data_IF_266196702461
#
_entry.id   IF_266196702461
#
_cell.length_a   1.000
_cell.length_b   1.000
_cell.length_c   1.000
_cell.angle_alpha   90.00
_cell.angle_beta   90.00
_cell.angle_gamma   90.00
#
_symmetry.space_group_name_H-M   'P 1'
#
loop_
_entity.id
_entity.type
_entity.pdbx_description
1 polymer ?
#
# COMPACT_ATOMS: atom_id res chain seq x y z
N UNK A 1 10.57 0.44 -4.81
CA UNK A 1 9.66 1.46 -3.89
C UNK A 1 9.87 2.23 -2.66
N UNK A 2 10.46 1.05 -1.91
CA UNK A 2 10.80 1.59 -0.38
C UNK A 2 11.92 2.12 -1.26
N UNK A 3 13.34 1.50 -1.43
CA UNK A 3 14.33 1.79 -2.05
C UNK A 3 14.34 2.72 -3.41
N UNK A 4 13.77 3.34 -4.09
CA UNK A 4 13.76 3.86 -5.18
C UNK A 4 13.02 5.38 -4.79
N UNK A 5 12.11 5.41 -3.78
CA UNK A 5 10.92 6.24 -3.48
C UNK A 5 11.46 7.10 -2.28
N UNK A 6 11.88 6.33 -1.50
CA UNK A 6 12.51 6.20 0.24
C UNK A 6 11.00 6.22 0.84
N UNK A 7 9.95 5.37 0.55
CA UNK A 7 8.47 5.19 0.96
C UNK A 7 9.06 4.37 2.15
N UNK A 8 8.01 4.43 3.25
CA UNK A 8 8.42 3.32 4.45
C UNK A 8 7.07 2.57 4.38
N UNK A 9 7.17 1.01 3.64
CA UNK A 9 5.69 0.64 4.09
C UNK A 9 5.45 -0.63 4.94
N UNK A 10 4.44 -0.24 5.69
CA UNK A 10 4.21 -0.93 7.12
C UNK A 10 3.23 -1.96 6.59
N UNK A 11 2.47 -2.03 5.83
CA UNK A 11 1.71 -3.14 5.71
C UNK A 11 1.38 -3.59 4.38
N UNK A 12 1.96 -4.70 4.02
CA UNK A 12 1.47 -5.64 2.85
C UNK A 12 0.78 -6.02 2.51
N UNK A 13 -0.23 -6.28 2.60
CA UNK A 13 -1.67 -7.58 2.20
C UNK A 13 -1.42 -7.40 0.47
N UNK A 14 -1.17 -8.89 0.58
CA UNK A 14 -1.66 -10.05 -1.08
C UNK A 14 -2.98 -10.84 -0.46
N UNK A 15 -3.47 -10.59 -1.38
CA UNK A 15 -4.75 -11.07 -1.67
C UNK A 15 -4.89 -12.21 -2.37
N UNK A 16 -4.43 -12.64 -3.02
CA UNK A 16 -4.02 -13.90 -4.25
C UNK A 16 -4.11 -15.03 -3.26
N UNK A 17 -4.93 -16.07 -4.01
CA UNK A 17 -4.77 -17.63 -3.17
C UNK A 17 -2.97 -18.24 -3.42
N UNK A 18 -2.62 -18.22 -2.62
CA UNK A 18 -0.96 -18.87 -2.95
C UNK A 18 -0.74 -20.21 -2.12
N UNK A 19 -0.53 -21.24 -2.22
CA UNK A 19 0.55 -22.33 -1.56
C UNK A 19 1.25 -21.74 -0.73
N UNK A 20 1.91 -22.50 0.48
CA UNK A 20 2.50 -22.28 1.31
C UNK A 20 4.11 -21.77 0.78
N UNK A 21 4.28 -22.36 -0.51
CA UNK A 21 5.68 -22.46 -1.12
C UNK A 21 5.76 -20.82 -1.73
N UNK A 22 4.86 -20.85 -2.33
CA UNK A 22 4.25 -19.02 -3.23
C UNK A 22 4.50 -18.29 -2.27
N UNK A 23 3.89 -18.32 -0.86
CA UNK A 23 3.90 -16.85 0.10
C UNK A 23 5.29 -17.18 0.88
N UNK A 24 5.97 -18.46 0.89
CA UNK A 24 7.31 -17.89 1.05
C UNK A 24 8.33 -17.26 0.03
N UNK A 25 7.90 -17.72 -1.12
CA UNK A 25 8.75 -17.22 -2.34
C UNK A 25 8.83 -15.46 -2.33
N UNK A 26 7.07 -14.89 -2.47
CA UNK A 26 6.63 -13.74 -2.58
C UNK A 26 7.00 -12.94 -1.29
N UNK A 27 6.39 -13.67 0.25
CA UNK A 27 7.24 -12.81 1.79
C UNK A 27 8.68 -12.58 1.85
N UNK A 28 9.62 -13.78 1.07
CA UNK A 28 11.14 -13.51 0.88
C UNK A 28 11.31 -11.93 -0.37
N UNK A 29 10.57 -11.45 -0.87
CA UNK A 29 10.67 -10.52 -1.68
C UNK A 29 10.69 -9.30 -1.20
N UNK A 30 10.11 -8.83 0.02
CA UNK A 30 10.01 -7.85 1.14
C UNK A 30 10.76 -7.86 2.19
N UNK A 31 12.05 -8.64 1.94
CA UNK A 31 13.47 -8.85 2.99
C UNK A 31 14.21 -7.65 2.08
N UNK A 32 15.51 -7.47 3.09
CA UNK A 32 16.48 -6.25 2.57
C UNK A 32 16.57 -5.21 1.64
N UNK A 33 15.19 -4.66 1.85
CA UNK A 33 15.53 -3.40 1.69
C UNK A 33 16.62 -2.17 1.90
N UNK A 34 17.10 -1.60 1.04
CA UNK A 34 18.46 -0.71 1.58
C UNK A 34 18.09 -0.01 2.70
N UNK A 35 17.18 0.36 2.73
CA UNK A 35 16.54 1.35 4.23
C UNK A 35 16.19 0.73 5.35
N UNK A 36 16.74 -0.54 5.16
CA UNK A 36 16.73 -1.63 6.60
C UNK A 36 15.03 -2.02 7.43
N UNK A 37 14.01 -1.88 6.93
CA UNK A 37 12.93 -1.64 6.57
C UNK A 37 12.50 -2.89 6.04
N UNK A 38 11.44 -3.73 7.35
CA UNK A 38 10.73 -4.84 6.93
C UNK A 38 9.33 -4.71 7.20
N UNK A 39 7.90 -4.42 6.15
CA UNK A 39 6.71 -4.79 6.14
C UNK A 39 6.73 -5.85 6.94
N UNK A 40 5.06 -5.68 7.55
CA UNK A 40 4.63 -6.54 7.75
C UNK A 40 3.84 -7.76 6.37
N UNK A 41 3.83 -8.65 5.93
CA UNK A 41 3.48 -9.07 4.80
C UNK A 41 2.53 -9.66 5.58
N UNK A 42 1.34 -10.07 4.80
CA UNK A 42 0.16 -10.89 5.69
C UNK A 42 -0.36 -11.57 4.09
N UNK A 43 -1.26 -12.38 4.06
CA UNK A 43 -1.25 -13.29 3.15
C UNK A 43 -3.25 -13.50 3.42
N UNK A 44 -3.83 -12.57 3.05
CA UNK A 44 -5.63 -12.69 3.39
C UNK A 44 -6.35 -12.02 1.77
N UNK A 45 -7.18 -13.40 1.36
CA UNK A 45 -8.13 -13.09 0.32
C UNK A 45 -9.34 -11.90 0.75
N UNK A 46 -9.78 -11.46 2.04
CA UNK A 46 -10.74 -10.27 2.10
C UNK A 46 -10.00 -9.35 2.50
N UNK A 47 -9.95 -8.45 1.54
CA UNK A 47 -10.02 -6.86 1.57
C UNK A 47 -10.73 -6.26 2.51
N UNK A 48 -11.52 -6.76 3.34
CA UNK A 48 -12.67 -6.05 4.68
C UNK A 48 -11.67 -6.21 5.75
N UNK A 49 -10.83 -6.94 5.99
CA UNK A 49 -10.00 -7.87 6.33
C UNK A 49 -8.64 -6.41 6.84
N UNK A 50 -8.40 -5.35 5.87
CA UNK A 50 -7.09 -4.64 5.67
C UNK A 50 -7.00 -3.78 7.28
N UNK A 51 -7.84 -3.39 7.46
CA UNK A 51 -8.02 -2.40 8.62
C UNK A 51 -7.91 -3.13 9.77
N UNK A 52 -8.12 -4.59 10.03
CA UNK A 52 -7.39 -5.15 11.14
C UNK A 52 -5.96 -5.46 11.13
N UNK A 53 -5.60 -5.85 10.01
CA UNK A 53 -4.33 -6.12 10.00
C UNK A 53 -3.27 -5.07 10.55
N UNK A 54 -3.88 -3.77 9.65
CA UNK A 54 -3.09 -2.43 10.18
C UNK A 54 -2.87 -2.08 11.19
N UNK A 55 -4.10 -2.21 11.84
CA UNK A 55 -4.36 -1.97 13.51
C UNK A 55 -3.45 -3.26 14.23
N UNK A 56 -3.48 -4.67 13.57
CA UNK A 56 -2.13 -5.06 14.68
C UNK A 56 -0.10 -5.03 14.17
N UNK A 57 -0.55 -3.75 12.82
CA UNK A 57 0.84 -2.88 12.63
C UNK A 57 1.04 -1.85 13.55
N UNK A 58 0.24 -1.33 13.47
CA UNK A 58 0.36 0.20 14.24
C UNK A 58 -0.84 0.49 15.11
N UNK A 59 -0.53 0.17 16.36
CA UNK A 59 -1.45 0.03 17.55
C UNK A 59 -2.10 1.98 17.17
N UNK A 60 -3.29 1.94 17.25
CA UNK A 60 -4.43 3.01 17.83
C UNK A 60 -3.24 3.85 18.83
N UNK A 61 -3.89 5.33 18.31
CA UNK A 61 -3.63 5.79 19.54
C UNK A 61 -4.47 5.66 20.95
N UNK A 62 -3.76 5.07 21.95
CA UNK A 62 -4.40 5.23 23.31
C UNK A 62 -4.24 6.54 24.24
N UNK A 63 -4.76 7.32 23.69
CA UNK A 63 -4.59 8.67 24.18
C UNK A 63 -3.05 8.99 24.87
N UNK A 64 -1.98 8.49 24.61
CA UNK A 64 -0.46 8.30 25.03
C UNK A 64 -0.83 10.03 24.61
N UNK A 65 0.16 10.84 25.33
CA UNK A 65 0.80 12.36 25.51
C UNK A 65 1.37 12.17 23.70
N UNK A 66 2.10 11.70 23.90
CA UNK A 66 2.61 11.64 22.34
C UNK A 66 2.35 10.50 22.03
N UNK A 67 1.64 10.43 20.59
CA UNK A 67 1.60 9.26 19.71
C UNK A 67 2.08 9.51 17.96
N UNK A 68 2.68 9.09 17.78
CA UNK A 68 3.32 8.73 16.42
C UNK A 68 1.82 8.90 15.65
N UNK A 69 1.24 9.90 14.97
CA UNK A 69 0.50 10.07 13.81
C UNK A 69 0.86 8.94 12.66
N UNK A 70 0.32 8.05 12.17
CA UNK A 70 0.53 6.84 10.84
C UNK A 70 0.20 8.56 9.76
N UNK A 71 0.78 9.85 10.07
CA UNK A 71 0.50 10.46 8.73
C UNK A 71 1.64 11.47 7.91
N UNK A 72 2.08 11.72 7.09
CA UNK A 72 1.10 11.31 6.00
C UNK A 72 1.67 9.68 5.59
N UNK A 73 0.10 9.51 5.40
CA UNK A 73 -0.33 7.60 4.53
C UNK A 73 -0.42 7.68 3.45
N UNK A 74 -0.27 6.72 2.57
CA UNK A 74 -1.14 6.62 1.57
C UNK A 74 -1.11 5.06 1.27
N UNK A 75 -1.99 5.12 0.26
CA UNK A 75 -2.53 3.68 0.55
C UNK A 75 -2.55 2.96 -1.64
N UNK A 76 -1.52 2.15 -1.75
CA UNK A 76 -1.93 1.55 -2.85
C UNK A 76 -2.68 0.34 -2.75
N UNK A 77 -3.87 -0.02 -4.12
CA UNK A 77 -4.48 -0.92 -4.14
C UNK A 77 -5.34 -0.72 -4.84
N UNK A 78 -6.72 -1.84 -4.35
CA UNK A 78 -7.81 -2.08 -5.73
C UNK A 78 -8.39 -0.60 -5.01
N UNK A 79 -9.82 -0.35 -5.59
CA UNK A 79 -11.08 0.03 -5.42
C UNK A 79 -11.52 0.23 -4.26
N UNK A 80 -11.28 -1.22 -3.67
CA UNK A 80 -11.96 -1.71 -2.57
C UNK A 80 -11.17 -0.90 -0.67
N UNK A 81 -10.10 -1.22 -1.44
CA UNK A 81 -9.06 -0.13 -0.16
C UNK A 81 -9.36 1.18 0.14
N UNK A 82 -10.50 1.99 -1.16
CA UNK A 82 -10.51 3.39 -0.74
C UNK A 82 -10.97 3.50 0.45
N UNK A 83 -12.14 2.85 1.04
CA UNK A 83 -12.90 3.21 2.46
C UNK A 83 -11.88 3.08 3.68
N UNK A 84 -10.29 1.91 3.32
CA UNK A 84 -9.46 2.05 4.92
C UNK A 84 -9.15 3.25 4.47
N UNK A 85 -8.71 3.83 2.99
CA UNK A 85 -7.62 4.85 3.15
C UNK A 85 -8.20 5.94 3.73
N UNK A 86 -9.56 6.47 3.48
CA UNK A 86 -10.34 7.47 3.67
C UNK A 86 -10.64 7.57 5.55
N UNK A 87 -10.37 6.30 6.62
CA UNK A 87 -10.64 5.72 7.45
C UNK A 87 -8.87 6.69 8.28
N UNK A 88 -8.11 6.80 7.33
CA UNK A 88 -6.67 7.19 8.19
C UNK A 88 -6.36 8.26 7.59
N UNK A 89 -7.16 8.96 7.03
CA UNK A 89 -7.24 10.01 5.96
C UNK A 89 -5.69 10.56 5.18
N UNK A 90 -5.66 8.85 4.32
CA UNK A 90 -4.40 9.21 3.21
C UNK A 90 -5.02 8.73 2.09
N UNK A 91 -4.21 9.49 0.96
CA UNK A 91 -4.55 9.47 -0.03
C UNK A 91 -4.38 7.73 -0.85
N UNK A 92 -5.41 7.59 -1.84
CA UNK A 92 -5.46 6.38 -1.98
C UNK A 92 -4.99 6.40 -3.66
N UNK A 93 -4.89 5.37 -4.27
CA UNK A 93 -3.80 4.90 -6.18
C UNK A 93 -4.61 3.22 -6.35
N UNK A 94 -5.86 3.78 -7.03
CA UNK A 94 -5.98 2.27 -7.18
C UNK A 94 -5.09 1.60 -9.02
N UNK A 95 -4.35 0.75 -8.11
CA UNK A 95 -3.16 0.13 -8.86
C UNK A 95 -3.36 -1.40 -9.62
N UNK A 96 -4.53 -1.86 -8.47
CA UNK A 96 -4.59 -3.38 -8.93
C UNK A 96 -6.12 -3.45 -8.76
N UNK A 97 -6.73 -4.70 -9.48
CA UNK A 97 -8.04 -4.91 -9.72
C UNK A 97 -8.68 -5.67 -8.39
N UNK A 98 -9.98 -5.12 -8.16
CA UNK A 98 -10.32 -4.19 -9.34
C UNK A 98 -10.40 -2.55 -9.40
N UNK A 99 -10.63 -2.08 -10.62
CA UNK A 99 -10.42 -0.88 -10.61
C UNK A 99 -12.01 -0.01 -10.82
N UNK A 100 -12.54 0.55 -10.58
CA UNK A 100 -13.95 1.12 -10.80
C UNK A 100 -14.05 2.96 -10.51
N UNK A 101 -13.05 2.94 -9.75
CA UNK A 101 -12.82 4.38 -9.66
C UNK A 101 -12.16 4.95 -10.60
N UNK A 102 -11.53 4.87 -11.79
CA UNK A 102 -11.11 5.60 -12.76
C UNK A 102 -11.27 5.03 -13.87
N UNK A 103 -11.44 5.69 -15.33
CA UNK A 103 -11.21 5.29 -16.42
C UNK A 103 -9.94 4.73 -17.16
N UNK A 104 -9.74 3.58 -17.33
CA UNK A 104 -8.20 2.99 -18.18
C UNK A 104 -8.79 2.71 -19.58
N UNK A 105 -7.89 3.29 -20.45
CA UNK A 105 -7.72 3.01 -21.98
C UNK A 105 -6.28 2.37 -21.99
N UNK A 106 -5.49 3.13 -22.03
CA UNK A 106 -4.24 2.69 -22.25
C UNK A 106 -3.29 3.30 -20.76
N UNK A 107 -3.53 2.45 -20.09
CA UNK A 107 -2.74 2.23 -19.02
C UNK A 107 -1.33 1.51 -18.50
N UNK A 108 -0.31 1.28 -18.53
CA UNK A 108 0.48 0.13 -17.75
C UNK A 108 1.51 0.73 -16.63
N UNK A 109 1.78 0.53 -15.31
CA UNK A 109 2.66 0.56 -15.04
C UNK A 109 4.00 -0.51 -14.78
N UNK A 110 4.05 -1.34 -15.81
CA UNK A 110 4.92 -2.14 -15.99
C UNK A 110 6.05 -1.08 -16.93
N UNK A 111 7.79 -1.24 -16.83
CA UNK A 111 8.72 -1.35 -17.73
C UNK A 111 9.00 0.60 -17.04
N UNK A 112 9.83 1.02 -18.34
CA UNK A 112 10.49 2.25 -17.84
C UNK A 112 8.98 3.36 -18.11
N UNK A 113 8.24 3.23 -18.98
CA UNK A 113 7.31 4.28 -19.35
C UNK A 113 6.75 4.07 -18.00
N UNK A 114 6.24 2.94 -17.74
CA UNK A 114 5.25 2.71 -16.51
C UNK A 114 5.58 2.87 -15.47
N UNK A 115 6.97 2.92 -15.14
CA UNK A 115 7.67 3.46 -14.02
C UNK A 115 6.99 4.78 -13.97
N UNK A 116 7.60 5.46 -14.61
CA UNK A 116 7.05 7.07 -14.78
C UNK A 116 6.21 7.72 -14.55
N UNK A 117 5.05 6.77 -15.28
CA UNK A 117 3.28 7.02 -14.86
C UNK A 117 3.29 6.59 -13.71
N UNK A 118 3.69 5.74 -12.62
CA UNK A 118 3.24 5.22 -11.77
C UNK A 118 3.57 6.74 -10.82
N UNK A 119 5.20 7.30 -10.60
CA UNK A 119 5.64 8.39 -9.78
C UNK A 119 4.73 9.21 -10.23
N UNK A 120 4.80 9.91 -11.74
CA UNK A 120 3.79 10.63 -11.47
C UNK A 120 2.49 10.74 -11.03
N UNK A 121 0.89 9.73 -11.35
CA UNK A 121 0.03 9.31 -10.39
C UNK A 121 0.31 9.41 -9.39
N UNK A 122 1.59 9.24 -7.87
CA UNK A 122 1.91 9.13 -6.84
C UNK A 122 2.01 10.33 -6.70
N UNK A 123 2.88 10.97 -7.16
CA UNK A 123 2.75 12.12 -7.19
C UNK A 123 1.99 13.49 -7.42
N UNK A 124 1.55 13.05 -8.34
CA UNK A 124 0.36 14.20 -8.42
C UNK A 124 -0.96 14.05 -7.82
N UNK A 125 -1.02 12.90 -7.13
CA UNK A 125 -1.73 12.79 -6.29
C UNK A 125 -1.43 14.00 -4.91
N UNK A 126 -1.07 13.40 -4.54
CA UNK A 126 0.10 14.09 -3.41
C UNK A 126 0.03 15.76 -3.53
N UNK A 127 0.43 16.65 -4.34
CA UNK A 127 0.41 18.26 -5.02
C UNK A 127 -1.10 18.08 -5.16
N UNK A 128 -2.07 17.23 -5.75
CA UNK A 128 -2.87 17.91 -6.41
C UNK A 128 -4.04 17.76 -5.04
N UNK A 129 -3.95 16.72 -3.97
CA UNK A 129 -4.51 16.56 -3.08
C UNK A 129 -4.24 18.27 -1.79
N UNK A 130 -3.53 19.42 -2.42
CA UNK A 130 -3.77 20.15 -1.75
C UNK A 130 -4.38 21.49 -1.81
#
# INVERSE_FOLDING_TARGET
MADDLGWLPELVVITDILSDEEQALVADRFRGFASGIAPKVVFDTDTSNVSKHFSAAWPRNNNARYFDSFSPAFVLGSSLDREFAESLGAAHLSVTYPISNRVVLDRTYLGYDGSLRLIEDIFGLLVGSR
#
